data_IF_554706922871
#
_entry.id   IF_554706922871
#
_cell.length_a   1.000
_cell.length_b   1.000
_cell.length_c   1.000
_cell.angle_alpha   90.00
_cell.angle_beta   90.00
_cell.angle_gamma   90.00
#
_symmetry.space_group_name_H-M   'P 1'
#
loop_
_entity.id
_entity.type
_entity.pdbx_description
1 polymer ?
#
# COMPACT_ATOMS: atom_id res chain seq x y z
N UNK A 1 12.41 -5.83 -6.08
CA UNK A 1 12.88 -5.31 -6.60
C UNK A 1 12.14 -4.05 -6.35
N UNK A 2 10.48 -4.27 -6.66
CA UNK A 2 9.93 -3.26 -6.94
C UNK A 2 9.42 -2.56 -5.33
N UNK A 3 9.21 -3.09 -4.57
CA UNK A 3 8.84 -2.83 -2.74
C UNK A 3 10.00 -1.65 -2.52
N UNK A 4 11.47 -1.90 -2.83
CA UNK A 4 12.63 -0.95 -2.61
C UNK A 4 12.39 0.50 -3.54
N UNK A 5 12.24 0.41 -4.47
CA UNK A 5 12.07 0.88 -5.84
C UNK A 5 10.78 1.92 -5.29
N UNK A 6 9.97 1.74 -4.82
CA UNK A 6 8.42 2.22 -4.41
C UNK A 6 8.59 2.76 -3.31
N UNK A 7 9.81 2.49 -2.07
CA UNK A 7 10.64 3.31 -1.33
C UNK A 7 9.40 2.79 0.35
N UNK A 8 8.86 1.79 0.20
CA UNK A 8 8.25 0.94 1.13
C UNK A 8 9.09 -0.05 2.23
N UNK A 9 10.37 -0.54 1.79
CA UNK A 9 11.14 -1.02 2.01
C UNK A 9 12.70 0.00 2.40
N UNK A 10 13.27 -0.19 3.42
CA UNK A 10 14.90 0.14 3.92
C UNK A 10 15.44 -1.19 3.55
N UNK A 11 16.52 -1.22 3.06
CA UNK A 11 17.77 -2.55 3.43
C UNK A 11 18.75 -1.98 4.26
N UNK A 12 19.06 -3.02 5.18
CA UNK A 12 20.45 -2.92 6.21
C UNK A 12 20.91 -4.36 5.78
N UNK A 13 22.14 -4.36 4.99
CA UNK A 13 23.14 -5.21 5.00
C UNK A 13 24.03 -5.64 6.06
N UNK A 14 23.64 -6.62 6.88
CA UNK A 14 24.41 -7.04 8.16
C UNK A 14 24.99 -8.27 7.85
N UNK A 15 26.57 -8.02 7.50
CA UNK A 15 27.57 -9.25 6.89
C UNK A 15 26.91 -10.19 5.69
N UNK A 16 26.49 -11.25 5.88
CA UNK A 16 25.94 -11.93 4.40
C UNK A 16 24.85 -11.96 4.44
N UNK A 17 24.16 -11.42 5.31
CA UNK A 17 22.34 -11.46 4.83
C UNK A 17 21.81 -9.83 4.83
N UNK A 18 20.69 -9.59 4.39
CA UNK A 18 20.34 -8.67 3.74
C UNK A 18 18.82 -8.41 4.48
N UNK A 19 18.66 -7.55 5.51
CA UNK A 19 17.53 -7.23 6.02
C UNK A 19 16.76 -6.35 5.49
N UNK A 20 15.17 -6.55 5.17
CA UNK A 20 13.94 -5.78 5.05
C UNK A 20 13.47 -5.10 5.88
N UNK A 21 13.60 -3.77 5.86
CA UNK A 21 12.40 -3.45 6.92
C UNK A 21 11.58 -2.52 6.52
N UNK A 22 10.58 -2.78 6.75
CA UNK A 22 9.03 -1.88 6.34
C UNK A 22 9.30 0.02 7.02
N UNK A 23 9.11 0.74 6.10
CA UNK A 23 8.82 2.32 6.45
C UNK A 23 7.48 2.49 7.06
N UNK A 24 7.31 3.06 8.03
CA UNK A 24 6.04 3.10 9.00
C UNK A 24 5.05 3.86 8.02
N UNK A 25 5.97 5.12 7.56
CA UNK A 25 5.30 5.78 7.26
C UNK A 25 4.49 5.34 5.71
N UNK A 26 5.69 4.75 4.79
CA UNK A 26 4.81 4.42 4.10
C UNK A 26 3.60 3.62 3.93
N UNK A 27 3.93 2.88 4.94
CA UNK A 27 2.55 1.82 5.44
C UNK A 27 1.48 2.55 5.62
N UNK A 28 1.85 3.26 6.57
CA UNK A 28 0.44 4.50 6.93
C UNK A 28 -0.13 4.88 5.93
N UNK A 29 0.36 5.24 5.10
CA UNK A 29 -0.06 6.00 3.58
C UNK A 29 -1.04 5.06 2.32
N UNK A 30 -0.37 3.95 2.39
CA UNK A 30 -1.03 2.20 1.89
C UNK A 30 -2.36 1.87 2.46
N UNK A 31 -2.50 1.99 4.06
CA UNK A 31 -3.03 2.03 4.55
C UNK A 31 -4.49 3.09 4.76
N UNK A 32 -4.12 4.23 4.40
CA UNK A 32 -4.99 5.05 4.26
C UNK A 32 -6.11 5.22 2.78
N UNK A 33 -4.77 4.49 1.94
CA UNK A 33 -5.74 4.55 1.10
C UNK A 33 -6.32 3.61 0.53
N UNK A 34 -5.63 2.40 1.18
CA UNK A 34 -6.91 1.16 0.76
C UNK A 34 -8.45 1.52 1.43
N UNK A 35 -7.73 2.01 2.57
CA UNK A 35 -9.17 2.71 3.82
C UNK A 35 -10.23 3.18 2.95
N UNK A 36 -9.68 4.22 1.44
CA UNK A 36 -10.61 5.23 1.26
C UNK A 36 -10.76 4.60 -0.10
N UNK A 37 -10.53 3.37 -0.78
CA UNK A 37 -10.98 2.44 -1.59
C UNK A 37 -11.68 1.74 -0.76
N UNK A 38 -11.70 1.12 -0.18
CA UNK A 38 -13.01 0.12 0.44
C UNK A 38 -14.05 1.09 0.81
N UNK A 39 -14.13 2.41 1.55
CA UNK A 39 -15.35 3.01 1.30
C UNK A 39 -15.48 3.37 0.08
N UNK A 40 -14.99 3.84 -1.06
CA UNK A 40 -15.80 3.99 -2.49
C UNK A 40 -16.01 2.65 -2.96
N UNK A 41 -15.45 1.75 -2.37
CA UNK A 41 -16.27 0.52 -3.29
C UNK A 41 -17.58 -0.02 -2.46
N UNK A 42 -17.48 0.26 -0.81
CA UNK A 42 -18.94 0.27 -0.61
C UNK A 42 -20.23 0.88 -0.71
N UNK A 43 -19.69 2.10 -1.14
CA UNK A 43 -20.34 3.62 -2.04
C UNK A 43 -20.99 3.12 -2.95
N UNK A 44 -19.99 2.40 -3.95
CA UNK A 44 -20.33 2.13 -5.34
C UNK A 44 -21.16 0.79 -4.91
N UNK A 45 -21.23 0.00 -4.49
CA UNK A 45 -21.92 -1.19 -3.79
C UNK A 45 -23.52 -0.63 -3.50
N UNK A 46 -23.61 0.12 -2.54
CA UNK A 46 -24.77 0.28 -2.17
C UNK A 46 -25.40 1.61 -2.95
N UNK A 47 -25.19 2.38 -3.30
CA UNK A 47 -25.25 3.23 -4.97
C UNK A 47 -26.16 2.19 -6.05
N UNK A 48 -25.36 0.94 -6.14
CA UNK A 48 -25.83 0.23 -7.53
C UNK A 48 -24.89 1.35 -8.78
N UNK A 49 -24.36 2.04 -8.75
CA UNK A 49 -23.56 2.94 -9.81
C UNK A 49 -22.34 1.70 -10.50
N UNK A 50 -22.79 1.79 -11.75
CA UNK A 50 -21.73 1.08 -12.95
C UNK A 50 -21.32 2.48 -13.01
N UNK A 51 -19.77 2.03 -13.22
CA UNK A 51 -18.72 3.01 -14.23
C UNK A 51 -19.59 2.86 -15.02
N UNK A 52 -19.57 4.38 -16.25
CA UNK A 52 -19.61 4.34 -17.41
C UNK A 52 -18.51 3.73 -18.40
N UNK A 53 -18.71 2.47 -19.20
CA UNK A 53 -17.65 1.99 -19.59
C UNK A 53 -17.02 2.94 -21.16
#
# INVERSE_FOLDING_TARGET
KVLREAGVVETEPCGRWTYYRLKPEALSGLAAELARLSVLAQETADSGRTRPC
#
